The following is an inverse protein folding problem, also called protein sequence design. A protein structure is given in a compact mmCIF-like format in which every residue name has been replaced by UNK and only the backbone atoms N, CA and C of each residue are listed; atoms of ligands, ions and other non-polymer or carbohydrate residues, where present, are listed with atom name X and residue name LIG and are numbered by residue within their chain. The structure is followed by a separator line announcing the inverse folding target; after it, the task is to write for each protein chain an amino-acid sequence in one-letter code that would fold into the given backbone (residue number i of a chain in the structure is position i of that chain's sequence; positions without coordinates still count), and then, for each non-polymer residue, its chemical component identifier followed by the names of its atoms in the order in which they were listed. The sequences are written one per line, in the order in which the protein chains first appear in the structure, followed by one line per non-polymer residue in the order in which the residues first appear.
data_IF_777269426688
#
_entry.id   IF_777269426688
#
_cell.length_a   1.000
_cell.length_b   1.000
_cell.length_c   1.000
_cell.angle_alpha   90.00
_cell.angle_beta   90.00
_cell.angle_gamma   90.00
#
_symmetry.space_group_name_H-M   'P 1'
#
loop_
_entity.id
_entity.type
_entity.pdbx_description
1 polymer ?
#
# COMPACT_ATOMS: atom_id res chain seq x y z
N UNK A 1 21.74 6.82 25.40
CA UNK A 1 21.54 5.97 25.45
C UNK A 1 20.09 5.56 25.38
N UNK A 2 19.28 5.30 24.00
CA UNK A 2 17.98 4.85 23.79
C UNK A 2 17.18 4.13 24.65
N UNK A 3 16.01 4.59 25.39
CA UNK A 3 15.07 3.56 26.22
C UNK A 3 14.49 2.05 25.68
N UNK A 4 15.24 1.63 24.77
CA UNK A 4 14.95 0.23 23.98
C UNK A 4 14.52 -0.73 24.56
N UNK A 5 15.14 -1.08 26.01
CA UNK A 5 15.06 -2.02 27.16
C UNK A 5 14.34 -1.84 27.88
N UNK A 6 13.03 -1.08 27.81
CA UNK A 6 11.79 -0.82 29.00
C UNK A 6 10.81 -1.40 28.01
N UNK A 7 10.76 -2.11 26.61
CA UNK A 7 10.39 -2.12 25.50
C UNK A 7 10.03 -3.56 25.06
N UNK A 8 9.36 -4.16 24.59
CA UNK A 8 9.58 -5.41 24.44
C UNK A 8 9.72 -5.56 22.72
N UNK A 9 10.78 -5.66 22.35
CA UNK A 9 10.85 -5.83 20.42
C UNK A 9 10.77 -7.82 20.69
N UNK A 10 9.93 -7.71 19.21
CA UNK A 10 9.52 -8.71 19.16
C UNK A 10 9.48 -9.22 17.08
N UNK A 11 10.32 -10.12 16.94
CA UNK A 11 10.62 -9.89 15.66
C UNK A 11 9.19 -10.96 15.54
N UNK A 12 8.70 -10.30 14.34
CA UNK A 12 7.55 -10.77 13.50
C UNK A 12 7.63 -11.25 12.34
N UNK A 13 8.66 -10.85 11.50
CA UNK A 13 9.29 -11.85 10.48
C UNK A 13 10.44 -11.83 10.50
N UNK A 14 10.94 -12.85 9.67
CA UNK A 14 12.25 -13.65 9.65
C UNK A 14 12.64 -13.98 8.08
N UNK A 15 12.98 -13.71 7.01
CA UNK A 15 13.27 -13.90 5.99
C UNK A 15 14.50 -14.93 5.44
N UNK A 16 13.98 -16.32 5.53
CA UNK A 16 15.45 -17.33 5.36
C UNK A 16 16.07 -17.28 4.03
N UNK A 17 15.00 -16.66 3.00
CA UNK A 17 15.80 -16.92 1.81
C UNK A 17 16.52 -15.60 0.96
N UNK A 18 16.74 -14.06 1.74
CA UNK A 18 17.22 -13.47 1.26
C UNK A 18 17.01 -12.80 0.60
N UNK A 19 15.53 -12.34 0.52
CA UNK A 19 14.72 -11.10 0.38
C UNK A 19 14.67 -9.60 1.38
N UNK A 20 14.61 -8.68 0.27
CA UNK A 20 14.85 -7.74 1.12
C UNK A 20 13.36 -7.23 1.44
N UNK A 21 13.24 -7.22 2.88
CA UNK A 21 11.88 -6.43 3.61
C UNK A 21 11.96 -4.70 3.53
N UNK A 22 10.79 -4.14 3.06
CA UNK A 22 10.55 -2.64 2.42
C UNK A 22 9.23 -1.98 3.15
N UNK A 23 9.24 -1.28 3.42
CA UNK A 23 8.07 -0.36 3.15
C UNK A 23 7.04 -1.01 4.11
N UNK A 24 6.80 -1.59 5.42
CA UNK A 24 6.01 -2.13 6.50
C UNK A 24 5.39 -0.97 6.17
N UNK A 25 3.44 -1.58 7.15
CA UNK A 25 2.76 -0.20 7.60
C UNK A 25 1.98 -1.37 8.44
N UNK A 26 1.42 -0.74 9.59
CA UNK A 26 0.71 -1.40 11.14
C UNK A 26 -0.58 -1.02 11.16
N UNK A 27 -1.76 -1.27 10.87
CA UNK A 27 -3.11 -1.52 11.82
C UNK A 27 -3.37 -2.12 12.95
N UNK A 28 -3.61 -2.28 13.89
CA UNK A 28 -3.60 -3.17 14.81
C UNK A 28 -3.11 -4.15 14.88
N UNK A 29 -3.74 -5.60 14.80
CA UNK A 29 -2.85 -7.06 14.05
C UNK A 29 -2.44 -7.05 13.07
N UNK A 30 -2.49 -6.12 12.20
CA UNK A 30 -2.52 -6.53 10.42
C UNK A 30 -1.11 -5.81 10.48
N UNK A 31 -0.03 -6.28 10.11
CA UNK A 31 0.98 -6.13 9.13
C UNK A 31 1.29 -5.74 7.85
N UNK A 32 1.71 -4.88 6.78
CA UNK A 32 1.52 -5.13 5.41
C UNK A 32 3.66 -4.88 5.18
N UNK A 33 3.56 -5.52 4.40
CA UNK A 33 4.76 -5.54 3.99
C UNK A 33 5.05 -5.66 2.42
N UNK A 34 6.66 -5.06 2.01
CA UNK A 34 6.78 -5.86 0.76
C UNK A 34 8.08 -6.66 0.87
N UNK A 35 8.25 -7.56 -0.43
CA UNK A 35 9.31 -8.03 0.00
C UNK A 35 9.87 -8.41 -1.73
N UNK A 36 11.33 -7.88 -1.51
CA UNK A 36 12.18 -7.87 -2.87
C UNK A 36 12.50 -9.29 -3.08
N UNK A 37 12.37 -10.10 -3.98
CA UNK A 37 13.64 -11.38 -4.59
C UNK A 37 13.73 -11.77 -5.96
N UNK A 38 14.72 -11.09 -5.85
CA UNK A 38 15.22 -11.99 -7.59
C UNK A 38 14.42 -11.15 -8.51
N UNK A 39 14.70 -10.06 -8.71
CA UNK A 39 13.63 -8.79 -9.79
C UNK A 39 12.18 -8.96 -9.65
N UNK A 40 11.47 -9.71 -8.71
CA UNK A 40 10.51 -9.92 -7.89
C UNK A 40 9.76 -8.86 -6.65
N UNK A 41 8.91 -7.89 -7.15
CA UNK A 41 8.19 -7.79 -5.52
C UNK A 41 6.85 -8.36 -5.23
N UNK A 42 6.99 -8.75 -4.08
CA UNK A 42 5.34 -9.61 -3.50
C UNK A 42 5.15 -8.43 -2.27
N UNK A 43 3.48 -8.25 -1.94
CA UNK A 43 3.25 -7.96 -0.92
C UNK A 43 2.71 -8.82 0.21
N UNK A 44 2.80 -8.78 1.58
CA UNK A 44 2.82 -9.87 2.14
C UNK A 44 1.50 -9.05 3.14
N UNK A 45 0.83 -9.66 3.70
CA UNK A 45 0.21 -9.37 5.00
C UNK A 45 0.59 -10.29 6.40
N UNK A 46 0.67 -9.78 7.60
CA UNK A 46 0.13 -10.83 8.75
C UNK A 46 -0.58 -10.17 9.76
N UNK A 47 -1.76 -11.47 9.89
CA UNK A 47 -2.42 -11.32 11.47
C UNK A 47 -1.53 -11.71 12.55
N UNK A 48 -0.82 -10.16 13.40
CA UNK A 48 -0.25 -10.56 14.35
C UNK A 48 -0.62 -11.77 15.51
N UNK A 49 -2.23 -11.57 15.51
CA UNK A 49 -2.64 -11.79 16.45
C UNK A 49 -3.53 -13.65 16.39
N UNK A 50 -3.18 -13.93 14.73
CA UNK A 50 -3.39 -15.54 14.39
C UNK A 50 -1.98 -15.83 13.80
N UNK A 51 -0.85 -15.47 14.02
CA UNK A 51 0.80 -15.91 13.72
C UNK A 51 0.18 -16.33 12.36
N UNK A 52 -0.63 -15.92 11.45
CA UNK A 52 -0.13 -16.21 9.85
C UNK A 52 -0.18 -15.16 9.17
N UNK A 53 1.14 -15.73 7.94
CA UNK A 53 1.51 -14.55 7.10
C UNK A 53 0.65 -15.43 5.75
N UNK A 54 0.28 -14.20 4.92
CA UNK A 54 -0.63 -14.18 3.47
C UNK A 54 0.31 -13.49 2.43
N UNK A 55 0.54 -13.92 1.55
CA UNK A 55 1.28 -13.16 -0.09
C UNK A 55 -0.77 -12.84 -0.72
N UNK A 56 -0.78 -11.51 -0.27
CA UNK A 56 -1.80 -11.13 -1.49
C UNK A 56 -1.20 -10.35 -2.48
N UNK A 57 -0.16 -10.02 -3.09
CA UNK A 57 0.45 -10.03 -4.40
C UNK A 57 1.69 -10.70 -4.86
N UNK A 58 1.43 -11.15 -5.86
CA UNK A 58 2.68 -11.64 -6.38
C UNK A 58 2.74 -10.73 -8.00
N UNK A 59 4.29 -10.52 -7.71
CA UNK A 59 5.00 -9.62 -9.23
C UNK A 59 4.29 -7.84 -8.98
N UNK A 60 4.79 -7.99 -7.58
CA UNK A 60 3.49 -6.22 -7.56
C UNK A 60 4.60 -5.21 -8.37
N UNK A 61 3.67 -4.29 -8.73
CA UNK A 61 4.45 -3.09 -9.64
C UNK A 61 3.96 -1.92 -9.00
N UNK A 62 3.11 -1.88 -7.81
CA UNK A 62 3.23 -0.93 -7.02
C UNK A 62 3.63 -0.15 -6.32
N UNK A 63 3.63 0.76 -5.40
CA UNK A 63 3.89 1.52 -4.50
C UNK A 63 2.90 2.15 -3.25
N UNK A 64 4.03 2.42 -2.57
CA UNK A 64 3.12 3.93 -1.43
C UNK A 64 1.49 2.41 -0.36
N UNK A 65 2.03 1.77 0.07
CA UNK A 65 1.52 0.87 0.58
C UNK A 65 0.56 1.41 2.22
N UNK A 66 -0.37 1.79 2.51
CA UNK A 66 -1.00 2.31 3.63
C UNK A 66 -1.99 1.62 4.01
N UNK A 67 -1.88 1.09 5.27
CA UNK A 67 -3.55 0.44 5.89
C UNK A 67 -4.65 0.73 7.05
N UNK A 68 -5.66 0.99 7.00
CA UNK A 68 -6.06 1.29 8.39
C UNK A 68 -7.61 0.22 7.66
N UNK A 69 -7.54 -0.53 9.34
CA UNK A 69 -9.09 -1.57 10.03
C UNK A 69 -8.52 -3.11 8.39
N UNK A 70 -9.12 -3.88 7.86
CA UNK A 70 -9.13 -4.45 6.81
C UNK A 70 -8.96 -4.36 5.62
N UNK A 71 -8.18 -2.48 5.33
CA UNK A 71 -8.09 -2.00 4.08
C UNK A 71 -6.93 -1.62 4.09
N UNK A 72 -6.29 -2.25 2.98
CA UNK A 72 -4.76 -1.75 2.03
C UNK A 72 -4.75 -1.27 1.05
N UNK A 73 -4.63 0.44 0.85
CA UNK A 73 -4.35 1.20 -0.52
C UNK A 73 -2.84 1.17 -1.06
N UNK A 74 -2.61 1.22 -2.20
CA UNK A 74 -1.72 1.52 -2.81
C UNK A 74 -1.56 2.39 -4.48
N UNK A 75 -0.74 3.29 -4.45
CA UNK A 75 -1.01 3.10 -6.18
C UNK A 75 0.03 2.29 -6.95
N UNK A 76 -0.94 1.66 -7.58
CA UNK A 76 -0.65 1.00 -9.60
C UNK A 76 0.16 2.12 -10.23
N UNK A 77 0.60 1.73 -10.97
CA UNK A 77 1.02 2.77 -12.01
C UNK A 77 1.59 1.30 -13.24
N UNK A 78 1.32 2.21 -14.25
CA UNK A 78 1.55 1.69 -15.79
C UNK A 78 1.76 2.62 -16.62
N UNK A 79 3.02 2.28 -17.80
CA UNK A 79 3.28 2.75 -19.07
C UNK A 79 2.91 2.23 -20.65
N UNK A 80 2.01 3.05 -20.96
CA UNK A 80 1.55 2.75 -22.17
C UNK A 80 2.03 3.57 -23.39
N UNK A 81 2.53 3.49 -24.09
CA UNK A 81 3.42 4.05 -25.30
C UNK A 81 4.87 5.13 -24.23
N UNK A 82 4.49 6.12 -24.30
CA UNK A 82 5.09 7.26 -24.09
C UNK A 82 4.21 8.06 -22.50
N UNK A 83 3.17 8.22 -22.12
CA UNK A 83 2.27 8.03 -21.26
C UNK A 83 2.16 6.89 -20.06
N UNK A 84 2.59 7.68 -18.97
CA UNK A 84 2.45 6.97 -17.36
C UNK A 84 1.00 7.21 -16.86
N UNK A 85 0.81 6.22 -16.11
CA UNK A 85 -0.68 6.18 -15.80
C UNK A 85 -0.34 5.40 -14.07
N UNK A 86 -1.33 6.18 -13.20
CA UNK A 86 -1.25 5.85 -12.14
C UNK A 86 -2.67 5.97 -11.40
N UNK A 87 -2.79 4.99 -10.71
CA UNK A 87 -4.30 4.75 -9.89
C UNK A 87 -4.37 4.21 -8.82
N UNK A 88 -5.15 4.95 -7.75
CA UNK A 88 -4.97 4.07 -6.60
C UNK A 88 -6.02 3.21 -6.16
N UNK A 89 -5.40 2.01 -5.85
CA UNK A 89 -6.45 0.19 -5.52
C UNK A 89 -6.10 0.47 -3.94
N UNK A 90 -7.35 -0.35 -3.46
CA UNK A 90 -7.64 -0.86 -2.09
C UNK A 90 -8.19 -2.21 -2.37
N UNK A 91 -7.70 -2.85 -1.64
CA UNK A 91 -7.12 -4.15 -1.21
C UNK A 91 -8.26 -4.40 0.10
N UNK A 92 -9.30 -5.16 0.41
CA UNK A 92 -10.15 -5.51 1.60
C UNK A 92 -10.04 -7.54 2.27
N UNK A 93 -9.17 -7.32 2.95
CA UNK A 93 -8.23 -8.51 3.96
C UNK A 93 -9.38 -9.07 4.20
N UNK A 94 -10.61 -8.57 4.89
CA UNK A 94 -11.64 -9.08 4.97
C UNK A 94 -12.55 -10.28 3.65
N UNK A 95 -12.54 -9.25 2.74
CA UNK A 95 -13.05 -10.33 1.69
C UNK A 95 -12.65 -10.85 0.75
N UNK A 96 -11.05 -10.29 0.57
CA UNK A 96 -10.25 -10.81 -0.25
C UNK A 96 -10.24 -10.14 -1.89
N UNK A 97 -11.32 -8.87 -2.03
CA UNK A 97 -11.91 -8.24 -3.29
C UNK A 97 -10.76 -6.66 -3.28
N UNK A 98 -10.20 -6.89 -4.73
CA UNK A 98 -9.46 -5.25 -5.17
C UNK A 98 -10.36 -4.61 -5.37
N UNK A 99 -10.58 -3.02 -5.27
CA UNK A 99 -11.35 -2.33 -5.87
C UNK A 99 -10.43 -1.09 -5.84
N UNK A 100 -10.54 -0.97 -7.68
CA UNK A 100 -9.80 0.27 -8.04
C UNK A 100 -10.02 1.80 -7.80
N UNK A 101 -9.88 3.09 -6.92
CA UNK A 101 -10.63 3.84 -6.24
C UNK A 101 -10.54 5.24 -7.13
N UNK A 102 -9.76 5.13 -8.18
CA UNK A 102 -9.48 6.38 -9.04
C UNK A 102 -9.72 6.16 -10.44
N UNK A 103 -10.02 6.75 -11.40
CA UNK A 103 -10.29 6.50 -12.62
C UNK A 103 -9.33 7.78 -13.37
N UNK A 104 -8.78 8.55 -13.25
CA UNK A 104 -8.24 10.08 -13.12
C UNK A 104 -7.22 9.96 -13.99
N UNK A 105 -6.25 8.65 -13.87
CA UNK A 105 -5.09 8.57 -14.70
C UNK A 105 -3.71 8.89 -13.83
N UNK A 106 -3.67 9.33 -13.07
CA UNK A 106 -2.58 10.33 -12.11
C UNK A 106 -2.74 10.42 -10.84
N UNK A 107 -3.40 9.82 -10.03
CA UNK A 107 -3.48 9.21 -8.97
C UNK A 107 -2.80 8.68 -8.03
N UNK A 108 -1.87 9.37 -6.78
CA UNK A 108 -0.69 8.84 -6.81
C UNK A 108 -0.73 8.89 -5.31
N UNK A 109 0.42 8.43 -4.30
CA UNK A 109 0.73 8.45 -2.64
C UNK A 109 -0.86 8.23 -1.77
N UNK A 110 -0.94 7.66 -1.39
CA UNK A 110 -2.70 7.13 -0.88
C UNK A 110 -1.84 7.38 0.59
N UNK A 111 -2.70 7.92 1.22
CA UNK A 111 -3.07 7.36 2.52
C UNK A 111 -4.42 7.12 3.14
N UNK A 112 -4.39 6.04 3.96
CA UNK A 112 -5.86 5.74 4.67
C UNK A 112 -6.09 6.06 6.16
N UNK A 113 -7.55 6.55 6.61
CA UNK A 113 -7.64 6.89 7.99
C UNK A 113 -9.46 6.54 7.97
N UNK A 114 -9.86 5.99 8.82
CA UNK A 114 -11.05 5.96 8.71
C UNK A 114 -11.62 5.29 7.09
N UNK A 115 -13.24 5.72 7.23
CA UNK A 115 -13.67 5.90 5.71
C UNK A 115 -13.26 6.72 4.72
N UNK A 116 -11.57 7.01 5.14
CA UNK A 116 -11.26 8.65 4.02
C UNK A 116 -9.90 8.17 3.35
N UNK A 117 -9.77 8.21 1.83
CA UNK A 117 -8.10 8.11 1.36
C UNK A 117 -8.25 9.51 1.01
N UNK A 118 -6.87 9.29 1.65
CA UNK A 118 -6.29 10.49 0.86
C UNK A 118 -5.27 10.75 -0.32
N UNK A 119 -5.23 11.20 -1.64
CA UNK A 119 -4.22 11.30 -2.31
C UNK A 119 -4.08 12.28 -3.20
N UNK A 120 -2.81 12.55 -3.97
CA UNK A 120 -2.39 13.50 -4.97
C UNK A 120 -2.75 13.18 -6.13
N UNK A 121 -3.36 14.24 -6.77
CA UNK A 121 -4.18 13.87 -8.33
C UNK A 121 -3.63 14.99 -9.31
N UNK A 122 -3.46 15.17 -10.32
CA UNK A 122 -3.31 15.78 -11.36
C UNK A 122 -4.45 16.02 -12.64
N UNK A 123 -5.97 15.52 -12.00
CA UNK A 123 -6.74 15.34 -12.98
C UNK A 123 -7.11 17.14 -13.52
N UNK A 124 -7.06 17.89 -13.12
CA UNK A 124 -7.45 18.94 -13.21
C UNK A 124 -7.08 20.40 -14.68
N UNK A 125 -4.98 19.30 -14.85
CA UNK A 125 -4.49 19.30 -15.74
C UNK A 125 -3.90 17.96 -16.62
N UNK A 126 -3.91 17.45 -17.57
CA UNK A 126 -3.85 16.54 -17.72
C UNK A 126 -2.60 16.85 -18.75
N UNK A 127 -2.69 17.85 -18.97
CA UNK A 127 -1.48 18.17 -20.20
C UNK A 127 -0.23 18.47 -19.76
N UNK A 128 -0.03 19.54 -18.18
CA UNK A 128 0.78 19.41 -17.21
C UNK A 128 0.92 18.82 -15.76
N UNK A 129 1.26 17.38 -15.87
CA UNK A 129 1.64 16.66 -14.59
C UNK A 129 2.57 17.65 -13.74
N UNK A 130 2.51 18.58 -13.66
CA UNK A 130 2.77 19.47 -12.61
C UNK A 130 1.98 20.06 -11.54
N UNK A 131 0.34 20.44 -11.92
CA UNK A 131 -0.36 20.57 -11.19
C UNK A 131 -0.96 19.98 -10.82
N UNK A 132 -0.45 19.51 -9.42
CA UNK A 132 -1.31 18.25 -8.39
C UNK A 132 -1.90 18.89 -7.31
N UNK A 133 -3.17 18.34 -6.84
CA UNK A 133 -3.99 18.54 -6.35
C UNK A 133 -4.20 17.92 -5.10
N UNK A 134 -4.40 17.84 -3.64
CA UNK A 134 -5.03 16.82 -3.05
C UNK A 134 -6.16 16.59 -2.64
N UNK A 135 -6.97 15.45 -3.00
CA UNK A 135 -8.10 15.31 -2.66
C UNK A 135 -8.60 13.77 -2.01
N UNK A 136 -9.44 13.98 -1.45
CA UNK A 136 -10.08 13.39 -0.56
C UNK A 136 -11.58 12.51 -1.16
N UNK A 137 -11.51 11.22 -0.95
CA UNK A 137 -12.37 9.81 -1.30
C UNK A 137 -12.59 9.74 -0.31
N UNK A 138 -13.95 9.51 0.36
CA UNK A 138 -15.30 9.11 1.55
C UNK A 138 -15.63 8.15 0.87
N UNK A 139 -15.31 6.87 1.26
CA UNK A 139 -15.68 5.65 1.47
C UNK A 139 -17.38 5.21 1.45
N UNK A 140 -17.55 5.98 2.52
CA UNK A 140 -19.41 6.03 3.20
C UNK A 140 -20.32 6.62 2.49
N UNK A 141 -19.78 7.60 1.05
CA UNK A 141 -20.74 8.47 0.74
C UNK A 141 -21.16 7.19 -0.44
#
# INVERSE_FOLDING_TARGET
MRDIDKHKTLMIYSNCIGGIVRNPDIYGNIVVWTEDQNESTNVYVRDIAKNETSQIYANWTGSYLSVYGDRIVWMNDSVTGDNYHSDIYMYNTSTAETTRITNSTYASEPAIYDDKIVYIDSRNDPEYQEDRDIYLYDLSA
#
